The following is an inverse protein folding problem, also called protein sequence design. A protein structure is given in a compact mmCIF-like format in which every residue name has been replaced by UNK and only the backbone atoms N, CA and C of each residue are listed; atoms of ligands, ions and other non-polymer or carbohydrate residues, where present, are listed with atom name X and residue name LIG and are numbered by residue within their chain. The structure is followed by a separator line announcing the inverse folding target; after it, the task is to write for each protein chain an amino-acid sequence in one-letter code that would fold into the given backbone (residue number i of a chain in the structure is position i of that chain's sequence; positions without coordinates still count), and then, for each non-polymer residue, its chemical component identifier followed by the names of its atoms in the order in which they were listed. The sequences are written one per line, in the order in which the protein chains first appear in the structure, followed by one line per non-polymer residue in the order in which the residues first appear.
data_IF_226471525299
#
_entry.id   IF_226471525299
#
_cell.length_a   1.000
_cell.length_b   1.000
_cell.length_c   1.000
_cell.angle_alpha   90.00
_cell.angle_beta   90.00
_cell.angle_gamma   90.00
#
_symmetry.space_group_name_H-M   'P 1'
#
loop_
_entity.id
_entity.type
_entity.pdbx_description
1 polymer ?
#
# COMPACT_ATOMS: atom_id res chain seq x y z
N UNK A 1 -11.06 26.74 10.49
CA UNK A 1 -10.03 25.65 9.96
C UNK A 1 -9.36 24.28 10.44
N UNK A 2 -8.96 24.68 12.04
CA UNK A 2 -8.47 23.63 12.57
C UNK A 2 -9.71 22.55 13.26
N UNK A 3 -10.90 23.01 13.37
CA UNK A 3 -12.07 21.95 13.16
C UNK A 3 -11.93 20.61 12.23
N UNK A 4 -12.02 21.68 10.84
CA UNK A 4 -12.26 21.35 9.88
C UNK A 4 -11.38 20.06 8.93
N UNK A 5 -10.11 20.00 9.59
CA UNK A 5 -8.83 19.43 8.79
C UNK A 5 -8.77 18.51 9.96
N UNK A 6 -9.34 18.45 11.36
CA UNK A 6 -9.38 17.39 11.94
C UNK A 6 -10.29 16.61 12.25
N UNK A 7 -11.89 17.37 11.61
CA UNK A 7 -12.60 16.00 11.51
C UNK A 7 -12.38 15.30 10.08
N UNK A 8 -11.33 15.93 9.16
CA UNK A 8 -11.06 15.35 7.80
C UNK A 8 -10.56 14.03 8.14
N UNK A 9 -8.97 14.38 9.41
CA UNK A 9 -7.85 13.33 9.30
C UNK A 9 -8.42 12.20 10.14
N UNK A 10 -9.46 12.85 11.08
CA UNK A 10 -10.20 11.46 11.79
C UNK A 10 -10.87 10.85 10.84
N UNK A 11 -11.55 11.65 9.92
CA UNK A 11 -12.66 10.54 9.35
C UNK A 11 -11.82 9.60 7.77
N UNK A 12 -10.33 10.03 7.46
CA UNK A 12 -9.30 9.30 6.67
C UNK A 12 -9.11 7.95 7.39
N UNK A 13 -8.23 8.54 8.82
CA UNK A 13 -8.03 7.23 9.52
C UNK A 13 -8.61 5.89 9.96
N UNK A 14 -10.09 6.70 10.28
CA UNK A 14 -11.54 5.48 10.31
C UNK A 14 -11.53 5.11 8.94
N UNK A 15 -11.50 5.69 8.02
CA UNK A 15 -11.78 5.21 6.84
C UNK A 15 -10.74 3.87 6.32
N UNK A 16 -9.61 4.18 6.62
CA UNK A 16 -8.78 3.24 6.81
C UNK A 16 -8.50 2.03 7.36
N UNK A 17 -8.95 1.97 8.81
CA UNK A 17 -8.79 1.25 9.63
C UNK A 17 -10.17 0.57 8.96
N UNK A 18 -11.13 0.26 8.84
CA UNK A 18 -12.52 -0.19 8.63
C UNK A 18 -12.41 -1.02 7.27
N UNK A 19 -11.15 -0.30 6.47
CA UNK A 19 -11.03 -0.79 5.09
C UNK A 19 -9.85 -2.39 5.45
N UNK A 20 -8.96 -1.61 6.08
CA UNK A 20 -7.86 -3.04 6.53
C UNK A 20 -8.98 -4.24 7.50
N UNK A 21 -9.41 -3.60 8.42
CA UNK A 21 -10.54 -4.43 8.99
C UNK A 21 -11.18 -5.33 8.30
N UNK A 22 -11.87 -4.92 7.01
CA UNK A 22 -13.29 -5.43 6.35
C UNK A 22 -11.70 -6.84 5.50
N UNK A 23 -10.76 -6.39 5.45
CA UNK A 23 -9.61 -7.50 4.96
C UNK A 23 -9.53 -8.58 5.53
N UNK A 24 -9.60 -8.52 6.95
CA UNK A 24 -9.36 -9.37 8.11
C UNK A 24 -10.73 -10.29 8.32
N UNK A 25 -12.12 -10.09 7.59
CA UNK A 25 -13.03 -10.43 7.48
C UNK A 25 -13.07 -11.27 7.07
N UNK A 26 -13.48 -12.80 7.24
CA UNK A 26 -13.86 -13.71 6.05
C UNK A 26 -15.29 -13.48 5.45
N UNK A 27 -14.99 -13.10 4.19
CA UNK A 27 -15.85 -12.86 2.92
C UNK A 27 -15.64 -13.77 2.18
N UNK A 28 -16.79 -14.30 1.65
CA UNK A 28 -17.24 -15.60 0.50
C UNK A 28 -15.83 -16.50 0.42
N UNK A 29 -15.18 -16.84 1.82
CA UNK A 29 -14.12 -17.80 2.25
C UNK A 29 -12.15 -17.07 1.58
N UNK A 30 -12.50 -15.69 1.54
CA UNK A 30 -11.31 -14.86 1.19
C UNK A 30 -10.91 -14.04 2.67
N UNK A 31 -9.96 -14.45 3.21
CA UNK A 31 -8.99 -14.03 4.63
C UNK A 31 -7.85 -13.22 4.43
N UNK A 32 -7.78 -11.81 3.98
CA UNK A 32 -6.68 -11.10 4.10
C UNK A 32 -6.21 -11.21 2.45
N UNK A 33 -7.02 -11.43 1.88
CA UNK A 33 -6.37 -11.77 -0.13
C UNK A 33 -6.51 -13.28 -0.09
N UNK A 34 -6.54 -14.20 0.79
CA UNK A 34 -6.07 -15.93 0.51
C UNK A 34 -7.32 -16.32 0.57
N UNK A 35 -7.76 -17.47 -0.40
CA UNK A 35 -8.64 -17.75 -0.30
C UNK A 35 -8.78 -19.27 0.49
N UNK A 36 -9.75 -19.34 2.07
CA UNK A 36 -9.34 -20.41 2.69
C UNK A 36 -10.26 -21.33 2.85
N UNK A 37 -10.93 -22.82 2.70
CA UNK A 37 -12.03 -23.13 2.56
C UNK A 37 -12.59 -23.05 4.33
N UNK A 38 -14.15 -23.01 4.13
CA UNK A 38 -14.84 -22.74 5.54
C UNK A 38 -14.35 -23.77 6.39
N UNK A 39 -14.30 -25.06 6.25
CA UNK A 39 -14.25 -26.15 7.25
C UNK A 39 -12.67 -26.07 8.10
N UNK A 40 -11.68 -24.82 7.57
CA UNK A 40 -10.71 -24.78 8.41
C UNK A 40 -10.20 -23.05 8.65
N UNK A 41 -11.58 -22.71 8.00
CA UNK A 41 -11.17 -21.27 8.59
C UNK A 41 -11.64 -21.03 10.51
N UNK A 42 -11.98 -21.91 11.27
CA UNK A 42 -11.72 -22.48 12.77
C UNK A 42 -10.47 -22.57 13.19
N UNK A 43 -9.76 -22.72 12.69
CA UNK A 43 -8.35 -23.48 12.76
C UNK A 43 -7.40 -22.43 13.92
N UNK A 44 -7.12 -22.81 15.17
CA UNK A 44 -6.48 -21.64 15.65
C UNK A 44 -5.46 -21.58 15.38
N UNK A 45 -4.53 -21.88 14.38
CA UNK A 45 -3.36 -21.52 13.86
C UNK A 45 -3.97 -19.78 12.57
N UNK A 46 -4.98 -20.31 12.12
CA UNK A 46 -5.51 -19.30 11.05
C UNK A 46 -6.06 -18.35 12.04
N UNK A 47 -6.72 -18.37 13.39
CA UNK A 47 -7.19 -17.44 14.11
C UNK A 47 -5.74 -16.39 14.52
N UNK A 48 -4.82 -17.29 15.00
CA UNK A 48 -3.86 -16.18 15.65
C UNK A 48 -3.51 -15.31 14.73
N UNK A 49 -3.06 -16.05 13.22
CA UNK A 49 -2.23 -14.82 12.17
C UNK A 49 -3.65 -13.67 11.94
N UNK A 50 -4.88 -14.19 12.12
CA UNK A 50 -5.81 -13.19 11.70
C UNK A 50 -5.93 -11.65 12.47
N UNK A 51 -5.95 -12.50 14.58
CA UNK A 51 -5.50 -11.52 15.46
C UNK A 51 -3.99 -10.76 15.42
N UNK A 52 -3.11 -11.37 15.15
CA UNK A 52 -1.99 -10.75 15.36
C UNK A 52 -1.65 -9.39 13.80
N UNK A 53 -2.74 -9.65 12.71
CA UNK A 53 -3.15 -8.36 12.15
C UNK A 53 -4.05 -7.59 12.23
N UNK A 54 -5.01 -8.05 13.50
CA UNK A 54 -5.90 -7.21 14.05
C UNK A 54 -5.49 -6.16 15.03
N UNK A 55 -4.44 -6.60 15.58
CA UNK A 55 -3.82 -5.96 16.29
C UNK A 55 -2.64 -4.56 15.74
N UNK A 56 -1.95 -5.27 15.10
CA UNK A 56 -1.08 -4.45 13.94
C UNK A 56 -2.02 -3.54 13.16
N UNK A 57 -3.02 -3.78 13.01
CA UNK A 57 -3.61 -2.77 12.09
C UNK A 57 -4.42 -1.38 13.39
N UNK A 58 -4.67 -2.47 14.51
CA UNK A 58 -4.79 -1.58 15.41
C UNK A 58 -3.68 -0.42 15.97
N UNK A 59 -2.59 -1.20 15.82
CA UNK A 59 -1.39 0.17 16.17
C UNK A 59 -0.91 0.94 14.90
N UNK A 60 -1.84 0.40 13.54
CA UNK A 60 -1.41 1.68 12.78
C UNK A 60 -2.66 2.72 12.35
N UNK A 61 -3.79 2.62 13.04
CA UNK A 61 -4.45 3.46 13.28
C UNK A 61 -4.13 4.50 14.62
N UNK A 62 -3.64 4.00 15.76
CA UNK A 62 -3.14 4.96 16.41
C UNK A 62 -1.86 5.42 15.85
N UNK A 63 -0.94 4.67 15.10
CA UNK A 63 -0.05 5.99 14.65
C UNK A 63 -0.71 7.24 13.75
N UNK A 64 -1.52 6.08 12.93
CA UNK A 64 -2.32 7.14 12.17
C UNK A 64 -3.32 8.65 13.05
N UNK A 65 -4.01 8.27 14.32
CA UNK A 65 -3.89 9.18 14.47
C UNK A 65 -3.14 10.55 15.58
N UNK A 66 -1.79 9.97 15.81
CA UNK A 66 -0.59 10.36 16.40
C UNK A 66 -0.50 11.61 15.27
N UNK A 67 0.12 10.98 13.79
CA UNK A 67 0.16 11.33 12.90
C UNK A 67 -1.11 12.58 12.51
N UNK A 68 -1.60 12.60 12.82
CA UNK A 68 -2.97 13.37 12.25
C UNK A 68 -2.78 14.80 13.29
N UNK A 69 -2.46 14.49 14.21
CA UNK A 69 -2.49 15.68 15.36
C UNK A 69 -0.73 16.83 14.69
N UNK A 70 -0.09 15.74 14.71
CA UNK A 70 1.36 16.44 13.96
C UNK A 70 0.88 17.72 12.37
N UNK A 71 0.20 16.43 12.09
CA UNK A 71 -0.48 17.55 10.60
C UNK A 71 -1.12 18.91 11.19
N UNK A 72 -1.41 19.39 12.52
CA UNK A 72 -2.75 19.87 12.77
C UNK A 72 -2.11 21.16 13.79
N UNK A 73 -0.71 20.95 13.76
CA UNK A 73 0.06 22.09 14.32
C UNK A 73 0.86 23.13 13.60
N UNK A 74 0.75 23.02 12.65
CA UNK A 74 1.32 24.28 11.63
C UNK A 74 0.40 25.22 10.94
N UNK A 75 0.45 26.39 11.00
CA UNK A 75 -0.31 27.42 10.86
C UNK A 75 -0.12 27.79 8.80
N UNK A 76 0.91 27.27 8.45
CA UNK A 76 1.21 27.38 7.04
C UNK A 76 0.46 26.13 6.30
N UNK A 77 -0.18 27.02 5.14
CA UNK A 77 -1.34 25.55 4.29
C UNK A 77 0.14 24.52 3.76
N UNK A 78 1.09 25.44 2.91
CA UNK A 78 1.95 24.68 2.20
C UNK A 78 2.84 23.59 3.15
N UNK A 79 3.11 23.63 4.57
CA UNK A 79 3.34 22.59 5.33
C UNK A 79 2.26 21.56 5.82
N UNK A 80 1.06 21.67 5.64
CA UNK A 80 -0.08 21.13 6.01
C UNK A 80 -0.28 20.45 4.96
N UNK A 81 -0.19 20.87 3.65
CA UNK A 81 -0.32 20.23 2.72
C UNK A 81 0.70 18.75 2.65
N UNK A 82 2.11 19.19 2.69
CA UNK A 82 3.52 18.17 2.75
C UNK A 82 2.68 17.15 3.59
N UNK A 83 2.66 17.31 4.84
CA UNK A 83 2.50 16.74 5.95
C UNK A 83 1.50 15.97 5.78
N UNK A 84 0.33 16.32 5.08
CA UNK A 84 -0.89 15.36 5.09
C UNK A 84 -0.50 13.92 3.80
N UNK A 85 -0.08 14.71 2.74
CA UNK A 85 0.47 14.32 1.72
C UNK A 85 1.38 12.90 1.92
N UNK A 86 2.73 13.27 2.95
CA UNK A 86 3.22 11.92 3.57
C UNK A 86 2.73 11.23 4.65
N UNK A 87 1.89 11.39 5.51
CA UNK A 87 0.76 11.14 5.94
C UNK A 87 0.13 9.62 5.44
N UNK A 88 -0.59 10.24 4.65
CA UNK A 88 -1.10 9.23 3.44
C UNK A 88 -0.64 8.17 2.79
N UNK A 89 0.79 8.36 2.12
CA UNK A 89 1.68 7.81 1.84
C UNK A 89 2.27 6.57 2.72
N UNK A 90 2.80 7.20 4.17
CA UNK A 90 3.05 6.25 5.38
C UNK A 90 1.59 5.41 5.75
N UNK A 91 0.63 5.73 5.50
CA UNK A 91 -0.38 4.94 5.82
C UNK A 91 -0.75 3.69 4.66
N UNK A 92 -0.77 4.45 3.24
CA UNK A 92 -1.29 3.39 2.33
C UNK A 92 0.57 2.30 1.95
N UNK A 93 1.94 2.70 2.43
CA UNK A 93 2.54 2.14 2.73
C UNK A 93 2.58 1.20 3.74
N UNK A 94 2.67 1.44 4.73
CA UNK A 94 2.40 0.93 6.14
C UNK A 94 1.41 -0.42 6.20
N UNK A 95 0.22 -0.22 5.62
CA UNK A 95 -1.30 -0.83 5.54
C UNK A 95 -0.76 -1.57 4.84
N UNK A 96 -0.14 -1.72 3.07
CA UNK A 96 -0.01 -2.71 2.15
C UNK A 96 1.13 -3.85 2.94
N UNK A 97 1.93 -3.18 3.38
CA UNK A 97 3.66 -3.97 3.86
C UNK A 97 2.89 -4.75 4.72
N UNK A 98 1.57 -4.90 5.79
CA UNK A 98 1.04 -5.33 6.88
C UNK A 98 0.15 -6.43 6.50
N UNK A 99 -0.35 -6.28 5.41
CA UNK A 99 -1.33 -6.85 5.19
C UNK A 99 -0.62 -7.65 3.64
N UNK A 100 0.11 -7.52 3.19
CA UNK A 100 1.17 -8.22 2.16
C UNK A 100 1.60 -9.30 2.93
N UNK A 101 2.34 -8.98 4.38
CA UNK A 101 3.20 -9.81 5.34
C UNK A 101 2.13 -11.25 5.60
N UNK A 102 1.12 -10.45 6.40
CA UNK A 102 0.29 -11.52 7.15
C UNK A 102 -0.64 -12.45 5.99
N UNK A 103 -0.75 -11.79 4.82
CA UNK A 103 -1.25 -12.89 3.28
C UNK A 103 -0.17 -13.45 3.12
N UNK A 104 0.89 -13.58 3.44
CA UNK A 104 2.14 -14.48 2.83
C UNK A 104 2.20 -15.27 3.65
N UNK A 105 1.89 -15.11 5.22
CA UNK A 105 2.07 -16.14 6.39
C UNK A 105 0.78 -17.22 6.31
N UNK A 106 -0.32 -16.84 5.85
CA UNK A 106 -1.52 -17.37 5.54
C UNK A 106 -1.69 -18.16 3.87
N UNK A 107 -0.59 -17.78 3.11
CA UNK A 107 -0.15 -18.89 2.13
C UNK A 107 0.71 -19.85 2.16
N UNK A 108 1.49 -19.27 3.14
CA UNK A 108 2.63 -20.62 3.37
C UNK A 108 2.18 -21.95 4.55
N UNK A 109 1.19 -21.07 5.05
CA UNK A 109 0.14 -21.96 6.18
C UNK A 109 -0.58 -22.89 5.20
N UNK A 110 -1.29 -22.36 4.14
CA UNK A 110 -2.03 -23.13 3.31
C UNK A 110 -1.28 -24.19 2.66
N UNK A 111 -0.32 -23.87 2.46
CA UNK A 111 0.69 -24.80 1.36
C UNK A 111 1.37 -25.79 1.92
N UNK A 112 1.30 -25.54 3.49
CA UNK A 112 1.56 -26.39 4.80
C UNK A 112 1.29 -27.69 4.65
N UNK A 113 -0.02 -27.54 4.97
CA UNK A 113 -1.09 -28.48 5.37
C UNK A 113 -2.13 -28.43 4.05
N UNK A 114 -1.81 -28.38 3.01
CA UNK A 114 -2.65 -29.41 1.73
C UNK A 114 -3.77 -28.14 1.65
N UNK A 115 -4.34 -27.18 2.28
CA UNK A 115 -6.23 -26.62 2.07
C UNK A 115 -6.32 -25.92 0.23
N UNK A 116 -6.03 -26.67 -0.35
CA UNK A 116 -6.55 -26.64 -1.81
C UNK A 116 -7.82 -27.02 -1.87
N UNK A 117 -8.37 -25.99 -2.56
CA UNK A 117 -9.59 -25.97 -3.32
C UNK A 117 -9.85 -26.69 -4.36
N UNK A 118 -10.18 -27.85 -4.80
CA UNK A 118 -10.07 -28.83 -6.03
C UNK A 118 -8.75 -29.57 -6.46
N UNK A 119 -8.72 -29.26 -7.76
CA UNK A 119 -7.65 -29.85 -8.66
C UNK A 119 -6.94 -28.34 -8.81
N UNK A 120 -5.70 -28.28 -8.49
CA UNK A 120 -4.77 -27.61 -8.61
C UNK A 120 -4.50 -26.81 -9.89
N UNK A 121 -5.42 -26.20 -11.00
CA UNK A 121 -5.47 -25.74 -11.92
C UNK A 121 -3.65 -24.51 -11.50
N UNK A 122 -2.64 -25.22 -11.99
CA UNK A 122 -1.40 -24.49 -12.21
C UNK A 122 -1.63 -23.48 -13.52
N UNK A 123 -2.68 -22.22 -13.40
CA UNK A 123 -2.13 -21.47 -14.80
C UNK A 123 -0.74 -20.50 -14.57
N UNK A 124 0.11 -21.38 -15.94
CA UNK A 124 1.35 -20.95 -15.90
C UNK A 124 1.64 -19.79 -16.39
N UNK A 125 2.46 -18.91 -15.04
CA UNK A 125 2.40 -16.98 -15.50
C UNK A 125 3.15 -16.97 -16.90
N UNK A 126 2.55 -16.79 -18.41
CA UNK A 126 3.43 -16.73 -19.47
C UNK A 126 4.75 -15.11 -19.02
N UNK A 127 5.24 -15.79 -19.22
CA UNK A 127 6.57 -14.58 -18.96
C UNK A 127 6.49 -13.19 -20.12
N UNK A 128 5.90 -13.82 -20.80
CA UNK A 128 5.72 -12.40 -21.83
C UNK A 128 4.58 -11.21 -20.91
N UNK A 129 3.56 -11.98 -20.37
CA UNK A 129 2.70 -10.76 -20.25
C UNK A 129 3.06 -9.86 -19.41
N UNK A 130 4.67 -10.45 -18.38
CA UNK A 130 4.90 -9.77 -17.11
C UNK A 130 5.75 -9.01 -17.57
N UNK A 131 6.20 -8.84 -19.13
CA UNK A 131 7.13 -7.91 -19.28
C UNK A 131 6.65 -6.62 -20.15
N UNK A 132 5.38 -6.82 -20.32
CA UNK A 132 5.07 -5.68 -21.12
C UNK A 132 4.03 -5.53 -19.95
N UNK A 133 3.62 -5.26 -18.88
CA UNK A 133 3.26 -5.08 -17.76
C UNK A 133 4.32 -3.60 -16.87
N UNK A 134 5.71 -4.59 -17.40
CA UNK A 134 6.80 -3.44 -16.96
C UNK A 134 7.03 -2.20 -17.63
N UNK A 135 5.96 -1.63 -18.78
CA UNK A 135 5.99 -0.64 -19.38
C UNK A 135 4.74 0.22 -18.30
N UNK A 136 5.28 0.27 -17.01
CA UNK A 136 4.38 1.61 -15.95
C UNK A 136 4.61 3.09 -16.63
N UNK A 137 3.72 3.52 -16.43
CA UNK A 137 3.25 4.52 -17.53
C UNK A 137 3.82 5.98 -17.28
N UNK A 138 4.68 5.92 -15.82
CA UNK A 138 5.20 6.75 -14.88
C UNK A 138 7.17 6.48 -15.67
N UNK A 139 7.75 7.24 -16.27
CA UNK A 139 9.07 6.58 -15.98
C UNK A 139 9.95 7.08 -15.04
N UNK A 140 11.30 6.26 -14.18
CA UNK A 140 11.61 6.63 -13.12
C UNK A 140 12.32 8.28 -13.16
N UNK A 141 12.79 8.58 -14.59
CA UNK A 141 13.39 10.05 -14.41
C UNK A 141 12.33 11.25 -14.13
N UNK A 142 10.91 10.79 -14.25
CA UNK A 142 10.02 11.52 -13.50
C UNK A 142 10.28 11.99 -12.05
N UNK A 143 11.04 11.24 -10.91
CA UNK A 143 11.81 11.61 -9.96
C UNK A 143 12.89 12.54 -10.17
N UNK A 144 13.08 13.25 -11.07
CA UNK A 144 14.48 14.11 -11.21
C UNK A 144 14.14 15.39 -10.32
N UNK A 145 13.18 16.20 -11.72
CA UNK A 145 13.05 16.93 -11.18
C UNK A 145 12.61 17.37 -9.34
N UNK A 146 11.80 16.50 -9.08
CA UNK A 146 11.50 17.11 -7.15
C UNK A 146 12.91 16.47 -6.21
N UNK A 147 13.42 15.43 -6.79
CA UNK A 147 15.05 15.62 -5.93
C UNK A 147 15.92 16.49 -6.23
N UNK A 148 16.07 17.14 -7.44
CA UNK A 148 16.80 18.33 -7.77
C UNK A 148 16.17 19.40 -6.67
N UNK A 149 15.22 19.77 -6.98
CA UNK A 149 14.25 21.14 -5.90
C UNK A 149 14.93 20.47 -4.67
N UNK A 150 14.16 19.73 -3.68
CA UNK A 150 15.05 19.39 -2.47
C UNK A 150 16.24 19.45 -2.17
N UNK A 151 17.25 18.84 -2.98
CA UNK A 151 18.73 18.50 -3.26
C UNK A 151 18.56 20.57 -3.22
N UNK A 152 18.34 21.03 -3.85
CA UNK A 152 18.19 22.92 -4.00
C UNK A 152 18.45 23.23 -2.88
N UNK A 153 17.04 23.26 -2.14
CA UNK A 153 16.44 23.44 -1.06
C UNK A 153 17.65 23.21 -0.03
N UNK A 154 18.09 22.19 0.09
CA UNK A 154 19.35 21.24 1.68
C UNK A 154 20.26 21.98 1.44
N UNK A 155 21.34 22.39 -0.33
CA UNK A 155 22.25 22.75 -0.43
C UNK A 155 22.48 24.54 -0.54
N UNK A 156 21.42 24.99 -0.93
CA UNK A 156 21.55 26.42 -0.79
C UNK A 156 20.47 27.19 0.00
N UNK A 157 19.80 26.37 0.60
CA UNK A 157 18.48 26.94 1.74
C UNK A 157 19.60 27.22 3.29
N UNK A 158 19.98 29.30 2.56
CA UNK A 158 20.63 29.92 4.29
C UNK A 158 19.82 29.65 4.89
N UNK A 159 18.87 29.20 5.79
CA UNK A 159 18.05 29.45 7.02
C UNK A 159 17.71 27.70 7.14
N UNK A 160 17.54 27.51 8.28
CA UNK A 160 17.04 26.35 8.79
C UNK A 160 15.97 26.55 8.68
N UNK A 161 15.00 26.85 8.53
CA UNK A 161 13.69 26.53 7.89
C UNK A 161 13.94 26.03 6.08
N UNK A 162 14.71 26.83 5.72
CA UNK A 162 15.20 26.18 3.97
C UNK A 162 15.20 24.71 3.80
N UNK A 163 16.52 24.49 4.79
CA UNK A 163 16.61 22.97 5.24
C UNK A 163 15.59 22.00 5.54
N UNK A 164 14.75 22.20 6.27
CA UNK A 164 13.84 21.55 7.13
C UNK A 164 12.73 21.66 6.12
N UNK A 165 12.63 22.11 5.31
CA UNK A 165 11.50 21.90 4.16
C UNK A 165 12.43 21.65 3.01
N UNK A 166 13.66 21.70 3.10
CA UNK A 166 14.41 20.59 1.93
C UNK A 166 14.33 19.16 2.58
N UNK A 167 14.71 19.24 3.61
CA UNK A 167 14.52 17.40 4.05
C UNK A 167 13.36 16.59 4.33
N UNK A 168 12.32 17.44 4.40
CA UNK A 168 10.91 16.99 4.54
C UNK A 168 10.33 16.67 3.02
N UNK A 169 10.61 17.71 1.87
CA UNK A 169 10.87 17.16 -0.02
C UNK A 169 11.45 15.76 0.24
N UNK A 170 12.76 15.72 0.68
CA UNK A 170 13.47 14.70 0.41
C UNK A 170 12.69 13.20 0.98
N UNK A 171 11.84 13.58 2.01
CA UNK A 171 11.27 12.49 2.30
C UNK A 171 10.03 11.93 1.53
N UNK A 172 9.20 12.91 1.14
CA UNK A 172 7.77 13.16 0.11
C UNK A 172 8.63 12.39 -1.24
N UNK A 173 9.56 12.80 -1.49
CA UNK A 173 10.12 12.18 -2.88
C UNK A 173 10.23 10.79 -2.90
N UNK A 174 11.26 10.25 -1.69
CA UNK A 174 11.36 8.44 -1.63
C UNK A 174 10.01 8.13 -1.49
N UNK A 175 8.85 8.65 -0.50
CA UNK A 175 7.82 7.94 -0.13
C UNK A 175 7.30 7.74 -1.45
N UNK A 176 7.28 8.74 -2.27
CA UNK A 176 5.99 8.44 -3.83
C UNK A 176 6.89 7.34 -4.86
N UNK A 177 8.49 7.72 -4.70
CA UNK A 177 9.26 6.58 -5.15
C UNK A 177 9.26 5.28 -4.81
N UNK A 178 9.60 5.10 -3.16
CA UNK A 178 8.55 3.80 -2.69
C UNK A 178 7.50 3.18 -3.44
N UNK A 179 6.47 4.13 -3.03
CA UNK A 179 4.82 4.23 -3.85
C UNK A 179 5.14 3.32 -4.66
N UNK A 180 5.60 3.69 -6.16
CA UNK A 180 6.04 4.01 -7.41
C UNK A 180 6.51 2.30 -7.16
N UNK A 181 7.65 2.14 -7.00
CA UNK A 181 8.35 0.52 -6.62
C UNK A 181 7.52 -0.61 -6.59
N UNK A 182 6.57 -0.02 -5.45
CA UNK A 182 5.86 -1.25 -4.87
C UNK A 182 4.02 -1.56 -6.04
N UNK A 183 4.20 -0.50 -6.52
CA UNK A 183 3.18 -0.31 -7.21
C UNK A 183 3.79 -0.99 -8.99
N UNK A 184 4.65 -0.57 -9.29
CA UNK A 184 5.44 -1.37 -10.00
C UNK A 184 5.62 -2.94 -10.10
N UNK A 185 5.59 -3.39 -9.01
CA UNK A 185 5.70 -4.68 -8.17
C UNK A 185 5.33 -5.64 -8.64
N UNK A 186 3.68 -4.78 -8.71
CA UNK A 186 2.29 -6.34 -9.01
C UNK A 186 2.35 -6.96 -10.03
N UNK A 187 2.34 -8.06 -9.70
CA UNK A 187 2.52 -8.89 -10.90
C UNK A 187 1.14 -8.72 -12.22
N UNK A 188 1.58 -9.07 -13.29
CA UNK A 188 0.40 -9.72 -13.66
C UNK A 188 -0.53 -10.41 -13.77
N UNK A 189 -1.51 -10.20 -13.69
CA UNK A 189 -2.40 -11.36 -13.22
C UNK A 189 -3.13 -12.26 -14.29
N UNK A 190 -2.49 -13.67 -14.14
CA UNK A 190 -2.97 -14.63 -15.93
C UNK A 190 -4.68 -14.67 -15.07
N UNK A 191 -5.78 -14.36 -15.78
CA UNK A 191 -6.85 -14.02 -16.06
C UNK A 191 -7.53 -15.34 -16.95
N UNK A 192 -7.08 -15.83 -17.45
CA UNK A 192 -7.92 -17.17 -18.91
C UNK A 192 -5.97 -17.95 -19.07
N UNK A 193 -6.35 -18.98 -19.41
CA UNK A 193 -4.98 -20.10 -19.78
C UNK A 193 -5.34 -19.06 -21.34
N UNK A 194 -5.64 -18.50 -21.88
CA UNK A 194 -5.28 -17.83 -22.96
C UNK A 194 -4.50 -16.51 -23.07
N UNK A 195 -3.65 -16.90 -23.47
CA UNK A 195 -2.49 -15.83 -23.29
C UNK A 195 -2.67 -14.20 -24.25
N UNK A 196 -3.38 -14.47 -24.97
CA UNK A 196 -3.83 -12.92 -25.89
C UNK A 196 -5.09 -12.59 -25.23
N UNK A 197 -6.15 -13.30 -24.68
CA UNK A 197 -7.10 -12.66 -23.46
C UNK A 197 -6.08 -11.58 -22.51
N UNK A 198 -5.36 -12.65 -21.82
CA UNK A 198 -4.16 -11.55 -20.58
C UNK A 198 -4.00 -10.51 -21.06
N UNK A 199 -2.88 -10.52 -22.35
CA UNK A 199 -2.42 -9.27 -22.71
C UNK A 199 -3.13 -8.35 -23.03
N UNK A 200 -4.56 -8.85 -23.88
CA UNK A 200 -5.45 -7.69 -23.99
C UNK A 200 -5.71 -6.68 -22.78
N UNK A 201 -6.27 -7.41 -21.99
CA UNK A 201 -6.84 -6.81 -20.42
C UNK A 201 -5.33 -6.22 -19.95
N UNK A 202 -4.38 -6.72 -19.73
CA UNK A 202 -3.02 -6.28 -19.59
C UNK A 202 -3.11 -4.39 -20.02
N UNK A 203 -3.39 -4.68 -21.56
CA UNK A 203 -2.99 -3.08 -22.26
C UNK A 203 -3.70 -2.51 -21.92
N UNK A 204 -5.30 -2.91 -21.48
CA UNK A 204 -6.22 -2.13 -21.78
C UNK A 204 -5.69 -1.07 -19.91
N UNK A 205 -5.60 -1.39 -19.11
CA UNK A 205 -5.47 -1.70 -18.16
C UNK A 205 -4.16 -0.71 -17.40
N UNK A 206 -3.26 -0.74 -18.68
CA UNK A 206 -2.00 0.37 -18.83
C UNK A 206 -2.42 1.44 -19.15
N UNK A 207 -3.18 1.76 -20.27
CA UNK A 207 -3.59 2.46 -21.01
C UNK A 207 -4.62 3.64 -20.52
N UNK A 208 -5.85 2.98 -19.44
CA UNK A 208 -6.68 3.58 -18.63
C UNK A 208 -6.49 4.33 -17.40
#
# INVERSE_FOLDING_TARGET
MTFFLASTLLIIAVSFFVSFQSAATAKKNVILGVTIPKEVQGDLRVRDIVSRYKRANLLLFFAALVGGILIALPREASLVFLLLTLWLGLLLLGGNMILGSYSQSLRDLKAQEGWYMGATNTVSVDLIVSREKEKMPVPRLWFLPPVLAAVGLLVWGGSRDNIFFGALACGETLLFYLLWVLSARERARAYSDDTEVNLAITRLSIRG
#
